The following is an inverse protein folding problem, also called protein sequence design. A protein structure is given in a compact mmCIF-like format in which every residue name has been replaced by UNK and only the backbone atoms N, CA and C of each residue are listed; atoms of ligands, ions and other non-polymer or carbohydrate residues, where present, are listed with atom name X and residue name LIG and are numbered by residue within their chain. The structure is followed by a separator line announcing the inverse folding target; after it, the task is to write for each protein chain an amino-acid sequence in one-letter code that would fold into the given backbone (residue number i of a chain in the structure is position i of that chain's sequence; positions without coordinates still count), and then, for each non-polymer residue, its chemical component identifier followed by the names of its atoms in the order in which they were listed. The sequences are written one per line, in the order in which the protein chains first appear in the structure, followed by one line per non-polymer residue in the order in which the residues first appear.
data_IF_522658922194
#
_entry.id   IF_522658922194
#
_cell.length_a   1.000
_cell.length_b   1.000
_cell.length_c   1.000
_cell.angle_alpha   90.00
_cell.angle_beta   90.00
_cell.angle_gamma   90.00
#
_symmetry.space_group_name_H-M   'P 1'
#
loop_
_entity.id
_entity.type
_entity.pdbx_description
1 polymer ?
#
# COMPACT_ATOMS: atom_id res chain seq x y z
N UNK A 1 -77.10 24.53 28.21
CA UNK A 1 -76.25 23.05 27.74
C UNK A 1 -75.79 23.06 25.92
N UNK A 2 -76.03 24.21 25.43
CA UNK A 2 -75.16 24.24 24.26
C UNK A 2 -73.26 24.46 24.65
N UNK A 3 -72.78 25.45 25.74
CA UNK A 3 -71.70 25.42 25.36
C UNK A 3 -70.80 24.76 26.31
N UNK A 4 -71.60 23.25 26.87
CA UNK A 4 -70.72 22.09 27.42
C UNK A 4 -69.94 21.69 26.60
N UNK A 5 -70.95 20.91 25.86
CA UNK A 5 -70.68 19.91 24.62
C UNK A 5 -69.67 20.64 23.10
N UNK A 6 -69.50 21.94 22.97
CA UNK A 6 -68.31 22.76 22.46
C UNK A 6 -67.14 22.70 22.86
N UNK A 7 -67.11 22.97 24.74
CA UNK A 7 -65.50 22.62 25.20
C UNK A 7 -65.16 21.33 25.06
N UNK A 8 -65.68 20.50 25.39
CA UNK A 8 -65.92 18.62 24.79
C UNK A 8 -65.13 18.74 23.53
N UNK A 9 -65.64 18.73 22.78
CA UNK A 9 -64.58 18.60 21.69
C UNK A 9 -63.40 19.36 21.46
N UNK A 10 -63.54 20.03 21.57
CA UNK A 10 -62.45 21.04 21.35
C UNK A 10 -61.25 20.78 22.27
N UNK A 11 -61.49 20.15 23.44
CA UNK A 11 -60.70 19.07 24.70
C UNK A 11 -60.40 18.03 23.66
N UNK A 12 -60.80 17.68 23.21
CA UNK A 12 -60.63 16.10 22.71
C UNK A 12 -60.03 16.15 21.47
N UNK A 13 -59.90 16.70 20.30
CA UNK A 13 -59.59 17.71 19.49
C UNK A 13 -57.74 18.00 19.87
N UNK A 14 -57.85 18.62 20.80
CA UNK A 14 -56.41 19.22 20.85
C UNK A 14 -55.52 17.71 21.56
N UNK A 15 -56.21 17.03 22.35
CA UNK A 15 -55.58 15.27 22.87
C UNK A 15 -55.19 14.68 21.69
N UNK A 16 -56.22 14.79 20.51
CA UNK A 16 -55.66 13.98 19.74
C UNK A 16 -55.11 14.38 18.74
N UNK A 17 -54.91 15.95 18.37
CA UNK A 17 -53.84 16.20 17.45
C UNK A 17 -52.15 16.44 18.52
N UNK A 18 -51.89 16.60 19.61
CA UNK A 18 -50.91 15.82 20.44
C UNK A 18 -50.54 14.54 20.64
N UNK A 19 -51.30 13.90 20.61
CA UNK A 19 -50.97 12.24 20.36
C UNK A 19 -50.66 11.90 18.52
N UNK A 20 -50.98 12.59 17.86
CA UNK A 20 -50.72 12.16 16.50
C UNK A 20 -49.39 13.71 16.12
N UNK A 21 -48.75 14.45 16.83
CA UNK A 21 -47.73 15.61 17.15
C UNK A 21 -46.52 14.17 17.69
N UNK A 22 -46.57 13.75 18.77
CA UNK A 22 -45.88 12.30 19.23
C UNK A 22 -45.25 11.60 18.51
N UNK A 23 -46.25 11.08 18.02
CA UNK A 23 -46.51 9.84 16.85
C UNK A 23 -45.47 10.45 15.74
N UNK A 24 -45.50 11.05 15.13
CA UNK A 24 -44.48 11.77 13.92
C UNK A 24 -43.69 11.82 14.49
N UNK A 25 -43.01 12.23 15.72
CA UNK A 25 -41.76 12.88 16.19
C UNK A 25 -41.08 11.46 16.43
N UNK A 26 -41.50 10.64 16.74
CA UNK A 26 -41.32 9.17 17.40
C UNK A 26 -40.60 8.73 15.55
N UNK A 27 -41.29 8.18 14.64
CA UNK A 27 -40.85 8.25 13.26
C UNK A 27 -39.95 9.21 12.61
N UNK A 28 -39.11 10.12 13.39
CA UNK A 28 -38.34 11.10 12.75
C UNK A 28 -37.02 10.58 13.56
N UNK A 29 -37.05 9.84 14.67
CA UNK A 29 -35.75 9.76 15.08
C UNK A 29 -35.30 8.49 14.99
N UNK A 30 -35.81 7.71 13.51
CA UNK A 30 -34.86 6.13 13.03
C UNK A 30 -34.35 6.84 12.43
N UNK A 31 -33.28 7.44 12.24
CA UNK A 31 -32.11 7.88 11.21
C UNK A 31 -30.95 7.07 12.05
N UNK A 32 -30.64 5.81 12.23
CA UNK A 32 -29.74 5.01 12.69
C UNK A 32 -29.23 4.88 11.13
N UNK A 33 -27.98 6.33 11.38
CA UNK A 33 -26.96 6.39 10.21
C UNK A 33 -25.84 5.13 10.61
N UNK A 34 -26.00 3.94 10.50
CA UNK A 34 -25.00 2.80 10.05
C UNK A 34 -24.63 3.55 9.11
N UNK A 35 -23.80 4.97 9.37
CA UNK A 35 -22.53 4.97 8.67
C UNK A 35 -21.67 3.42 8.58
N UNK A 36 -21.54 3.00 7.51
CA UNK A 36 -20.81 2.05 6.68
C UNK A 36 -19.82 2.79 7.06
N UNK A 37 -18.87 2.23 7.38
CA UNK A 37 -17.46 3.27 7.78
C UNK A 37 -17.12 2.22 6.46
N UNK A 38 -16.69 3.06 5.19
CA UNK A 38 -16.36 2.83 3.80
C UNK A 38 -14.76 3.62 4.23
N UNK A 39 -14.13 2.06 4.55
CA UNK A 39 -12.85 2.26 4.78
C UNK A 39 -12.51 2.75 3.36
N UNK A 40 -11.92 4.11 3.06
CA UNK A 40 -11.44 4.33 1.66
C UNK A 40 -10.01 4.43 1.52
N UNK A 41 -8.99 4.45 2.70
CA UNK A 41 -8.02 4.02 2.63
C UNK A 41 -7.40 3.17 3.21
N UNK A 42 -6.84 2.10 2.67
CA UNK A 42 -6.14 0.89 2.86
C UNK A 42 -4.30 1.08 2.73
N UNK A 43 -3.67 1.82 3.31
CA UNK A 43 -2.23 1.71 3.58
C UNK A 43 -1.84 0.67 4.06
N UNK A 44 -0.66 0.51 3.17
CA UNK A 44 0.70 -0.78 3.19
C UNK A 44 1.83 -0.39 4.05
N UNK A 45 2.67 -1.11 4.46
CA UNK A 45 4.08 -0.70 4.23
C UNK A 45 5.37 -1.89 3.57
N UNK A 46 6.35 -1.49 3.64
CA UNK A 46 6.87 -2.19 2.87
C UNK A 46 8.28 -2.39 3.59
N UNK A 47 8.46 -3.62 4.06
CA UNK A 47 9.84 -3.79 4.73
C UNK A 47 11.19 -4.39 3.88
N UNK A 48 12.21 -3.83 4.02
CA UNK A 48 12.99 -4.45 3.12
C UNK A 48 14.46 -4.78 4.24
N UNK A 49 15.22 -6.03 3.89
CA UNK A 49 15.99 -6.34 4.40
C UNK A 49 17.31 -5.97 4.94
N UNK A 50 17.94 -5.36 5.50
CA UNK A 50 19.53 -4.50 5.35
C UNK A 50 20.88 -5.42 4.54
N UNK A 51 20.51 -4.44 3.09
CA UNK A 51 21.53 -4.86 1.91
C UNK A 51 22.73 -4.94 2.26
N UNK A 52 24.02 -5.11 1.54
CA UNK A 52 25.50 -4.97 1.65
C UNK A 52 25.29 -3.86 0.93
N UNK A 53 26.53 -2.68 0.92
CA UNK A 53 26.63 -1.23 0.84
C UNK A 53 28.15 -1.08 -0.36
N UNK A 54 28.30 -2.31 -0.64
CA UNK A 54 29.18 -2.19 -1.69
C UNK A 54 28.92 -3.74 -2.31
N UNK A 55 29.09 -3.38 -4.07
CA UNK A 55 28.79 -4.80 -4.67
C UNK A 55 29.45 -4.22 -5.69
N UNK A 56 30.57 -5.68 -6.19
CA UNK A 56 31.83 -5.87 -7.60
C UNK A 56 30.66 -6.10 -8.67
N UNK A 57 31.49 -5.59 -9.93
CA UNK A 57 30.95 -5.75 -11.45
C UNK A 57 30.45 -7.36 -11.03
N UNK A 58 29.34 -7.74 -11.97
CA UNK A 58 29.08 -9.04 -11.69
C UNK A 58 28.52 -9.85 -10.76
N UNK A 59 28.71 -9.75 -9.75
CA UNK A 59 28.17 -9.78 -8.28
C UNK A 59 26.96 -9.47 -7.99
N UNK A 60 26.00 -10.09 -7.72
CA UNK A 60 24.54 -10.30 -6.99
C UNK A 60 24.29 -10.00 -5.57
N UNK A 61 23.47 -9.12 -5.21
CA UNK A 61 22.65 -9.27 -4.00
C UNK A 61 21.32 -9.62 -3.61
N UNK A 62 20.93 -10.17 -3.22
CA UNK A 62 19.58 -10.54 -2.86
C UNK A 62 18.70 -9.82 -1.61
N UNK A 63 17.64 -9.37 -2.00
CA UNK A 63 16.91 -8.00 -1.82
C UNK A 63 15.75 -8.74 -1.26
N UNK A 64 15.00 -8.53 0.16
CA UNK A 64 14.24 -9.35 0.68
C UNK A 64 13.29 -8.30 0.79
N UNK A 65 12.24 -8.41 0.15
CA UNK A 65 10.88 -7.87 0.51
C UNK A 65 9.72 -8.04 1.46
N UNK A 66 9.01 -7.37 2.25
CA UNK A 66 8.01 -7.78 2.95
C UNK A 66 6.81 -6.78 2.64
N UNK A 67 5.56 -6.92 2.17
CA UNK A 67 4.80 -5.76 2.11
C UNK A 67 3.55 -6.12 3.10
N UNK A 68 3.30 -5.36 4.09
CA UNK A 68 2.63 -5.35 5.38
C UNK A 68 1.38 -4.30 5.07
N UNK A 69 0.33 -5.12 5.47
CA UNK A 69 -1.42 -4.61 5.37
C UNK A 69 -1.85 -4.66 6.26
N UNK A 70 -2.30 -3.60 6.95
CA UNK A 70 -3.64 -3.89 8.48
C UNK A 70 -4.32 -4.74 8.30
N UNK A 71 -5.05 -5.02 7.02
CA UNK A 71 -6.21 -5.74 6.67
C UNK A 71 -5.64 -6.13 5.24
N UNK A 72 -6.56 -7.50 4.97
CA UNK A 72 -7.04 -8.32 4.29
C UNK A 72 -7.90 -8.21 3.35
N UNK A 73 -7.74 -7.14 2.41
CA UNK A 73 -8.73 -6.52 1.51
C UNK A 73 -8.96 -7.08 -0.03
N UNK A 74 -9.85 -7.90 -0.09
CA UNK A 74 -10.58 -8.43 -1.31
C UNK A 74 -10.35 -7.77 -2.58
N UNK A 75 -9.49 -7.90 -3.79
CA UNK A 75 -9.39 -7.48 -4.92
C UNK A 75 -8.15 -6.45 -4.59
N UNK A 76 -7.45 -6.28 -3.58
CA UNK A 76 -6.17 -5.74 -3.55
C UNK A 76 -4.91 -6.54 -4.22
N UNK A 77 -4.45 -5.63 -5.19
CA UNK A 77 -3.63 -6.34 -5.86
C UNK A 77 -2.29 -5.13 -6.07
N UNK A 78 -0.73 -5.91 -5.67
CA UNK A 78 0.44 -5.48 -5.81
C UNK A 78 1.14 -5.30 -6.78
N UNK A 79 2.02 -4.59 -7.26
CA UNK A 79 2.90 -4.20 -8.54
C UNK A 79 4.15 -3.73 -8.23
N UNK A 80 5.18 -3.72 -9.25
CA UNK A 80 6.30 -2.97 -8.39
C UNK A 80 6.66 -3.23 -10.01
N UNK A 81 7.22 -2.00 -10.01
CA UNK A 81 8.49 -1.11 -10.65
C UNK A 81 9.33 -0.86 -10.43
N UNK A 82 10.88 -0.49 -11.17
CA UNK A 82 12.24 -0.69 -11.18
C UNK A 82 12.88 0.56 -12.13
N UNK A 83 13.21 1.42 -11.47
CA UNK A 83 14.27 2.02 -12.14
C UNK A 83 15.55 3.00 -11.80
N UNK A 84 16.61 2.66 -12.48
CA UNK A 84 18.23 2.90 -12.46
C UNK A 84 18.35 4.33 -12.66
N UNK A 85 18.86 4.89 -11.35
CA UNK A 85 18.71 6.24 -11.48
C UNK A 85 20.52 6.44 -11.76
N UNK A 86 21.35 5.48 -11.40
CA UNK A 86 22.65 5.80 -11.67
C UNK A 86 23.57 4.76 -11.94
N UNK A 87 24.68 4.71 -12.54
CA UNK A 87 25.52 3.37 -13.00
C UNK A 87 24.38 2.00 -13.86
N UNK A 88 24.92 0.95 -13.97
CA UNK A 88 24.07 -0.39 -14.62
C UNK A 88 24.16 -1.15 -13.90
N UNK A 89 22.86 -2.18 -14.19
CA UNK A 89 22.85 -3.02 -13.27
C UNK A 89 21.21 -3.72 -13.52
N UNK A 90 21.02 -4.80 -13.67
CA UNK A 90 19.86 -5.92 -14.07
C UNK A 90 19.37 -6.09 -12.48
N UNK A 91 18.04 -5.87 -12.30
CA UNK A 91 16.70 -6.33 -11.09
C UNK A 91 16.07 -7.46 -11.50
N UNK A 92 16.25 -8.45 -11.35
CA UNK A 92 15.19 -9.99 -11.50
C UNK A 92 14.32 -10.64 -10.39
N UNK A 93 13.86 -10.99 -10.86
CA UNK A 93 12.99 -12.08 -9.82
C UNK A 93 13.27 -13.61 -10.30
N UNK A 94 13.83 -14.22 -9.50
CA UNK A 94 14.24 -15.52 -8.95
C UNK A 94 13.89 -16.08 -10.15
N UNK A 95 14.78 -16.86 -11.24
CA UNK A 95 13.99 -17.86 -12.39
C UNK A 95 13.38 -16.92 -13.49
N UNK A 96 13.30 -15.65 -13.27
CA UNK A 96 12.34 -14.57 -14.36
C UNK A 96 13.67 -14.43 -15.03
N UNK A 97 13.00 -13.39 -16.41
CA UNK A 97 13.70 -12.54 -16.80
C UNK A 97 13.96 -11.22 -16.21
N UNK A 98 14.74 -10.32 -16.41
CA UNK A 98 14.91 -8.95 -15.71
C UNK A 98 13.67 -8.31 -16.08
N UNK A 99 13.74 -7.43 -15.20
CA UNK A 99 12.51 -6.24 -14.93
C UNK A 99 12.93 -5.29 -15.83
N UNK A 100 12.52 -4.84 -17.18
CA UNK A 100 12.62 -3.62 -18.00
C UNK A 100 12.68 -1.98 -17.05
N UNK A 101 13.32 -1.41 -16.97
CA UNK A 101 13.10 -0.15 -16.31
C UNK A 101 11.94 0.55 -16.69
N UNK A 102 11.14 0.64 -16.04
CA UNK A 102 10.05 1.71 -15.87
C UNK A 102 8.40 1.23 -15.92
N UNK A 103 9.14 -0.59 -16.38
CA UNK A 103 7.79 -1.17 -16.63
C UNK A 103 7.40 -1.40 -15.47
N UNK A 104 6.00 -1.92 -15.00
CA UNK A 104 5.13 -2.53 -14.65
C UNK A 104 4.80 -3.74 -14.16
N UNK A 105 5.34 -4.43 -12.78
CA UNK A 105 4.95 -6.36 -12.93
C UNK A 105 4.29 -6.21 -11.94
N UNK A 106 2.77 -7.37 -12.04
CA UNK A 106 2.42 -7.98 -11.05
C UNK A 106 2.75 -8.52 -9.81
N UNK A 107 2.72 -8.10 -8.70
CA UNK A 107 3.45 -9.03 -7.37
C UNK A 107 1.81 -9.95 -6.95
N UNK A 108 2.11 -11.27 -6.90
CA UNK A 108 1.28 -12.06 -6.93
C UNK A 108 1.45 -12.89 -5.04
N UNK A 109 2.77 -12.14 -4.22
CA UNK A 109 3.36 -12.75 -3.60
C UNK A 109 3.67 -11.21 -2.58
N UNK A 110 3.42 -11.52 -1.03
CA UNK A 110 3.58 -10.27 -0.06
C UNK A 110 4.68 -10.35 0.39
N UNK A 111 5.43 -11.75 0.19
CA UNK A 111 6.88 -11.78 0.58
C UNK A 111 7.82 -12.61 -0.34
N UNK A 112 8.79 -11.60 -0.68
CA UNK A 112 8.99 -12.04 -1.79
C UNK A 112 10.78 -11.49 -1.90
N UNK A 113 11.48 -11.85 -3.33
CA UNK A 113 13.38 -11.69 -3.64
C UNK A 113 13.55 -11.44 -4.43
N UNK A 114 14.21 -9.94 -4.90
CA UNK A 114 14.64 -9.75 -5.93
C UNK A 114 16.35 -10.02 -5.66
N UNK A 115 16.96 -9.68 -7.09
CA UNK A 115 17.92 -10.23 -7.10
C UNK A 115 18.89 -8.69 -8.23
N UNK A 116 19.98 -8.01 -7.86
CA UNK A 116 20.62 -7.22 -8.17
C UNK A 116 21.81 -7.12 -8.68
N UNK A 117 22.24 -7.86 -9.64
CA UNK A 117 23.10 -7.79 -10.81
C UNK A 117 23.79 -6.89 -10.85
N UNK A 118 25.24 -6.00 -10.74
CA UNK A 118 25.80 -4.87 -11.07
C UNK A 118 26.50 -5.31 -12.38
N UNK A 119 26.51 -4.09 -13.04
CA UNK A 119 26.86 -4.11 -14.68
C UNK A 119 28.16 -3.12 -14.71
N UNK A 120 28.32 -2.60 -13.69
CA UNK A 120 29.31 -1.50 -13.93
C UNK A 120 30.17 -1.63 -12.78
N UNK A 121 31.42 -0.43 -13.03
CA UNK A 121 32.40 -0.10 -12.28
C UNK A 121 32.48 0.85 -11.41
N UNK A 122 31.23 1.82 -11.53
CA UNK A 122 30.76 2.41 -10.64
C UNK A 122 29.60 2.53 -9.18
N UNK A 123 29.64 3.70 -8.61
CA UNK A 123 28.70 3.89 -7.62
C UNK A 123 27.11 3.58 -8.30
N UNK A 124 26.56 3.16 -8.04
CA UNK A 124 25.01 2.19 -8.57
C UNK A 124 24.27 2.80 -7.46
N UNK A 125 23.02 3.80 -8.26
CA UNK A 125 21.36 3.85 -7.26
C UNK A 125 20.79 3.47 -8.27
N UNK A 126 19.33 2.92 -7.81
CA UNK A 126 18.22 2.37 -7.87
C UNK A 126 16.89 2.22 -7.44
N UNK A 127 15.50 3.17 -7.47
CA UNK A 127 14.14 2.84 -7.07
C UNK A 127 13.61 1.85 -7.51
N UNK A 128 12.96 1.00 -6.51
CA UNK A 128 12.23 0.25 -6.69
C UNK A 128 10.98 0.63 -6.15
N UNK A 129 9.53 0.92 -6.66
CA UNK A 129 8.37 1.28 -6.97
C UNK A 129 7.51 0.35 -6.56
N UNK A 130 6.56 -0.29 -5.48
CA UNK A 130 5.73 -1.15 -4.96
C UNK A 130 4.43 0.08 -4.49
N UNK A 131 3.35 -0.74 -5.88
CA UNK A 131 2.19 0.55 -6.11
C UNK A 131 0.88 -0.85 -5.80
N UNK A 132 -0.48 -0.15 -5.11
CA UNK A 132 -1.05 -1.15 -4.86
C UNK A 132 -2.54 -0.71 -5.86
N UNK A 133 -3.55 -1.47 -6.15
CA UNK A 133 -4.83 -1.44 -6.95
C UNK A 133 -5.66 0.06 -6.24
N UNK A 134 -5.26 0.44 -4.72
CA UNK A 134 -6.23 1.63 -4.30
C UNK A 134 -5.29 2.82 -4.58
N UNK A 135 -4.45 3.02 -5.58
CA UNK A 135 -3.23 3.96 -5.66
C UNK A 135 -2.48 4.43 -4.15
N UNK A 136 -2.15 3.41 -3.77
CA UNK A 136 -0.97 3.98 -2.91
C UNK A 136 0.28 3.05 -3.39
N UNK A 137 1.23 4.08 -3.19
CA UNK A 137 2.28 3.78 -3.54
C UNK A 137 3.94 3.65 -2.91
N UNK A 138 4.66 3.40 -2.57
CA UNK A 138 6.24 3.01 -2.09
C UNK A 138 7.35 3.35 -2.41
N UNK A 139 8.31 4.26 -2.43
CA UNK A 139 9.31 4.02 -3.18
C UNK A 139 10.68 3.62 -2.17
N UNK A 140 11.25 2.92 -2.39
CA UNK A 140 12.23 2.23 -1.88
C UNK A 140 13.65 2.28 -2.55
N UNK A 141 15.14 3.19 -2.08
CA UNK A 141 16.07 3.60 -2.59
C UNK A 141 17.42 2.71 -2.27
N UNK A 142 18.14 2.07 -3.22
CA UNK A 142 19.19 1.24 -3.12
C UNK A 142 20.57 1.93 -3.89
N UNK A 143 21.66 2.25 -2.61
CA UNK A 143 22.54 2.71 -3.31
C UNK A 143 23.70 1.62 -2.81
N UNK A 144 24.67 1.01 -4.08
CA UNK A 144 25.72 0.43 -3.79
C UNK A 144 26.77 1.34 -4.48
N UNK A 145 27.83 1.55 -3.18
CA UNK A 145 29.67 1.78 -3.94
C UNK A 145 30.25 0.40 -4.63
N UNK A 146 30.92 0.97 -5.84
CA UNK A 146 31.67 -0.10 -6.33
C UNK A 146 32.56 -0.67 -5.27
N UNK A 147 32.72 -2.00 -5.02
CA UNK A 147 33.95 -2.72 -4.41
C UNK A 147 35.13 -2.86 -4.82
N UNK A 148 35.80 -2.23 -4.07
CA UNK A 148 37.58 -2.10 -4.83
C UNK A 148 37.95 -3.59 -4.93
N UNK A 149 38.59 -3.79 -6.10
CA UNK A 149 39.30 -5.07 -5.68
C UNK A 149 40.05 -4.94 -5.73
N UNK A 150 40.29 -6.13 -4.82
CA UNK A 150 41.98 -5.60 -3.69
C UNK A 150 43.17 -5.93 -5.12
N UNK A 151 44.41 -5.27 -4.39
CA UNK A 151 45.62 -5.82 -5.38
C UNK A 151 45.70 -7.01 -5.43
N UNK A 152 46.09 -7.78 -7.04
CA UNK A 152 45.98 -8.78 -7.24
C UNK A 152 47.77 -9.02 -7.02
N UNK A 153 47.46 -9.75 -6.08
CA UNK A 153 48.92 -10.42 -5.47
C UNK A 153 49.40 -11.62 -6.81
N UNK A 154 49.75 -11.58 -7.46
CA UNK A 154 50.43 -12.22 -8.23
C UNK A 154 51.72 -13.41 -7.56
N UNK A 155 51.34 -14.59 -6.71
CA UNK A 155 52.41 -15.82 -6.76
C UNK A 155 53.45 -16.08 -7.60
N UNK A 156 54.98 -15.63 -7.54
CA UNK A 156 55.47 -16.88 -8.70
C UNK A 156 55.63 -17.70 -8.44
N UNK A 157 55.28 -18.62 -9.55
CA UNK A 157 55.03 -19.92 -9.90
C UNK A 157 56.38 -20.70 -9.44
N UNK A 158 56.95 -21.30 -8.30
CA UNK A 158 57.77 -22.09 -8.25
C UNK A 158 57.94 -23.16 -9.00
#
# INVERSE_FOLDING_TARGET
MKNLICKWEISVVSVFLGLVAVLVMTFLSSCDKDALDVQEFFPFEVKVMPVPKEIGIGESVEIRFSIISKGNYSGNSYHIRYFQNDGQGRLNYLGHKPYLPNDLYPLTIKEFRLYYTSESFVSQQFDVWISDSFGNEKQISFQFNNKKLGPIIFEPIR
#
